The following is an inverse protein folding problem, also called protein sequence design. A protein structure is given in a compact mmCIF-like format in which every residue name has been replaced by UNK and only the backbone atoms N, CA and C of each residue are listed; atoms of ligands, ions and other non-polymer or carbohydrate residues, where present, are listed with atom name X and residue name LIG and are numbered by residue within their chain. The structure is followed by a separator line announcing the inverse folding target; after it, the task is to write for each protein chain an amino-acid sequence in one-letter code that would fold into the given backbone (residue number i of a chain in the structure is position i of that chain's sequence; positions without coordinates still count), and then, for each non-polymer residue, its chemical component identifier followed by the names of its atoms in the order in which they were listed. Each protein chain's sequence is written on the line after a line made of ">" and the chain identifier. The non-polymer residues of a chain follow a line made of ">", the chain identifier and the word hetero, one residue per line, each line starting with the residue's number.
data_IF_661438334530
#
_entry.id   IF_661438334530
#
_cell.length_a   1.000
_cell.length_b   1.000
_cell.length_c   1.000
_cell.angle_alpha   90.00
_cell.angle_beta   90.00
_cell.angle_gamma   90.00
#
_symmetry.space_group_name_H-M   'P 1'
#
loop_
_entity.id
_entity.type
_entity.pdbx_description
1 polymer ?
#
# COMPACT_ATOMS: atom_id res chain seq x y z
N UNK A 1 -21.41 -1.27 55.45
CA UNK A 1 -20.90 -2.79 55.12
C UNK A 1 -20.75 -3.22 54.24
N UNK A 2 -20.21 -2.34 53.23
CA UNK A 2 -18.69 -2.39 52.71
C UNK A 2 -17.92 -4.05 52.38
N UNK A 3 -17.59 -4.70 51.91
CA UNK A 3 -16.86 -5.40 51.30
C UNK A 3 -17.09 -6.25 50.28
N UNK A 4 -17.36 -6.33 48.88
CA UNK A 4 -17.53 -7.11 48.02
C UNK A 4 -16.33 -6.49 46.70
N UNK A 5 -14.97 -6.64 47.34
CA UNK A 5 -13.89 -6.24 46.02
C UNK A 5 -13.77 -7.58 44.98
N UNK A 6 -13.89 -7.31 43.87
CA UNK A 6 -12.99 -7.38 42.81
C UNK A 6 -12.17 -8.94 43.16
N UNK A 7 -12.81 -9.93 42.58
CA UNK A 7 -11.82 -10.94 41.82
C UNK A 7 -13.10 -11.36 40.34
N UNK A 8 -12.80 -10.59 39.60
CA UNK A 8 -12.34 -11.07 38.54
C UNK A 8 -11.31 -11.18 38.04
N UNK A 9 -10.39 -12.38 38.02
CA UNK A 9 -8.88 -12.16 37.24
C UNK A 9 -9.15 -12.04 35.66
N UNK A 10 -8.17 -11.53 35.43
CA UNK A 10 -6.92 -11.88 34.69
C UNK A 10 -7.01 -13.17 34.05
N UNK A 11 -7.70 -13.40 32.97
CA UNK A 11 -7.49 -14.52 31.96
C UNK A 11 -6.56 -13.64 31.40
N UNK A 12 -4.71 -14.07 31.57
CA UNK A 12 -3.92 -14.20 30.69
C UNK A 12 -3.98 -13.37 29.38
N UNK A 13 -3.15 -12.35 29.47
CA UNK A 13 -2.31 -11.85 28.08
C UNK A 13 -0.93 -12.65 28.08
N UNK A 14 -1.32 -14.05 27.82
CA UNK A 14 -0.13 -14.52 27.01
C UNK A 14 0.08 -14.39 25.92
N UNK A 15 1.56 -13.93 26.18
CA UNK A 15 2.23 -12.85 24.87
C UNK A 15 2.43 -13.83 24.03
N UNK A 16 1.33 -13.93 23.08
CA UNK A 16 1.30 -14.38 21.75
C UNK A 16 2.95 -14.39 21.17
N UNK A 17 3.97 -15.26 21.06
CA UNK A 17 4.93 -14.98 20.19
C UNK A 17 4.27 -14.97 18.63
N UNK A 18 4.50 -13.89 17.93
CA UNK A 18 3.82 -13.76 16.58
C UNK A 18 4.99 -13.78 15.71
N UNK A 19 4.49 -15.69 15.20
CA UNK A 19 5.70 -16.25 14.05
C UNK A 19 5.38 -15.51 12.73
N UNK A 20 6.63 -15.63 11.64
CA UNK A 20 6.79 -14.98 10.45
C UNK A 20 5.60 -15.51 9.73
N UNK A 21 5.10 -16.88 9.96
CA UNK A 21 4.13 -17.27 9.05
C UNK A 21 2.70 -17.43 10.56
N UNK A 22 2.07 -16.25 10.01
CA UNK A 22 0.70 -16.28 10.55
C UNK A 22 -0.45 -17.39 10.08
N UNK A 23 0.11 -17.59 9.08
CA UNK A 23 -1.43 -18.90 8.84
C UNK A 23 -0.89 -18.94 7.42
N UNK A 24 -1.83 -20.21 6.99
CA UNK A 24 -1.01 -21.24 5.50
C UNK A 24 -2.91 -21.81 5.12
N UNK A 25 -3.54 -21.61 4.18
CA UNK A 25 -4.40 -22.78 3.53
C UNK A 25 -3.90 -22.78 1.95
N UNK A 26 -4.53 -24.16 2.14
CA UNK A 26 -4.12 -24.44 0.22
C UNK A 26 -5.09 -25.26 -0.08
N UNK A 27 -5.64 -25.52 -1.41
CA UNK A 27 -6.32 -26.15 -1.79
C UNK A 27 -5.76 -26.94 -3.33
N UNK A 28 -6.74 -26.98 -4.23
CA UNK A 28 -6.05 -27.46 -5.85
C UNK A 28 -5.47 -27.15 -6.48
N UNK A 29 -4.48 -27.06 -7.57
CA UNK A 29 -3.82 -26.24 -8.09
C UNK A 29 -4.61 -24.62 -8.37
N UNK A 30 -3.88 -23.57 -8.37
CA UNK A 30 -4.62 -22.12 -8.29
C UNK A 30 -3.56 -21.27 -8.41
N UNK A 31 -4.29 -19.66 -8.19
CA UNK A 31 -3.66 -18.99 -7.78
C UNK A 31 -3.01 -18.72 -6.37
N UNK A 32 -1.82 -17.97 -6.14
CA UNK A 32 -1.35 -17.96 -5.28
C UNK A 32 -1.60 -16.39 -4.04
N UNK A 33 -2.50 -16.01 -3.34
CA UNK A 33 -2.63 -14.94 -2.66
C UNK A 33 -1.56 -14.79 -1.51
N UNK A 34 -0.77 -13.79 -1.71
CA UNK A 34 0.56 -13.65 -0.32
C UNK A 34 -0.20 -12.59 -0.19
N UNK A 35 0.04 -12.62 1.80
CA UNK A 35 -0.71 -11.47 2.48
C UNK A 35 0.31 -10.94 3.21
N UNK A 36 0.85 -9.67 3.57
CA UNK A 36 2.16 -9.37 4.67
C UNK A 36 0.80 -8.47 5.54
N UNK A 37 1.04 -8.58 6.53
CA UNK A 37 0.90 -7.57 7.78
C UNK A 37 1.84 -7.41 8.83
N UNK A 38 1.70 -6.00 9.57
CA UNK A 38 3.06 -5.28 10.47
C UNK A 38 4.11 -5.17 9.77
N UNK A 39 4.37 -4.91 8.64
CA UNK A 39 5.77 -3.99 8.03
C UNK A 39 6.03 -2.83 9.17
N UNK A 40 5.10 -2.17 9.89
CA UNK A 40 4.96 -1.71 11.00
C UNK A 40 4.43 -2.38 12.32
N UNK A 41 5.46 -2.45 12.85
CA UNK A 41 5.15 -3.07 14.41
C UNK A 41 4.02 -2.54 15.05
N UNK A 42 3.71 -1.42 14.83
CA UNK A 42 2.25 -0.99 16.06
C UNK A 42 1.34 -1.12 15.14
N UNK A 43 1.44 -2.04 14.00
CA UNK A 43 -0.10 -1.80 12.75
C UNK A 43 -0.42 -3.16 13.06
N UNK A 44 -1.27 -3.97 14.35
CA UNK A 44 -0.98 -5.53 14.31
C UNK A 44 -2.26 -5.70 13.80
N UNK A 45 -3.24 -4.83 13.31
CA UNK A 45 -4.37 -5.06 12.63
C UNK A 45 -4.64 -6.13 11.44
N UNK A 46 -3.40 -6.08 10.39
CA UNK A 46 -3.40 -7.07 9.37
C UNK A 46 -3.21 -8.49 9.91
N UNK A 47 -2.15 -8.36 11.08
CA UNK A 47 -2.31 -9.94 11.15
C UNK A 47 -2.90 -10.32 12.07
N UNK A 48 -4.18 -10.24 12.87
CA UNK A 48 -5.23 -10.47 13.40
C UNK A 48 -6.14 -10.31 12.23
N UNK A 49 -6.18 -9.86 10.95
CA UNK A 49 -7.11 -10.02 9.95
C UNK A 49 -6.82 -11.67 9.63
N UNK A 50 -5.36 -11.45 8.65
CA UNK A 50 -5.03 -12.65 8.48
C UNK A 50 -5.01 -13.97 9.42
N UNK A 51 -4.67 -14.36 10.59
CA UNK A 51 -5.52 -15.04 10.92
C UNK A 51 -7.07 -15.82 10.90
N UNK A 52 -7.48 -14.79 11.09
CA UNK A 52 -9.40 -14.57 11.39
C UNK A 52 -9.64 -15.60 9.93
N UNK A 53 -9.14 -15.10 8.84
CA UNK A 53 -9.74 -15.59 7.52
C UNK A 53 -9.35 -16.62 7.55
N UNK A 54 -7.82 -17.23 8.24
CA UNK A 54 -7.01 -18.66 7.84
C UNK A 54 -8.00 -19.52 8.72
N UNK A 55 -8.40 -19.03 10.20
CA UNK A 55 -9.13 -20.19 11.15
C UNK A 55 -10.38 -20.03 10.46
N UNK A 56 -10.84 -19.23 9.90
CA UNK A 56 -12.28 -19.26 9.24
C UNK A 56 -12.28 -20.42 7.83
N UNK A 57 -11.38 -20.42 6.79
CA UNK A 57 -11.28 -21.00 5.90
C UNK A 57 -11.02 -22.67 6.55
N UNK A 58 -10.10 -22.94 7.70
CA UNK A 58 -10.40 -24.02 8.04
C UNK A 58 -11.42 -24.88 8.73
N UNK A 59 -12.66 -23.98 9.12
CA UNK A 59 -13.80 -24.47 9.72
C UNK A 59 -14.88 -24.67 8.95
N UNK A 60 -14.72 -23.48 7.86
CA UNK A 60 -16.19 -23.92 6.53
C UNK A 60 -16.58 -25.18 5.87
N UNK A 61 -15.09 -25.54 5.61
CA UNK A 61 -14.56 -26.63 4.86
C UNK A 61 -15.02 -25.96 3.31
N UNK A 62 -14.76 -25.21 3.21
CA UNK A 62 -14.89 -24.68 1.39
C UNK A 62 -14.35 -25.22 0.55
N UNK A 63 -14.71 -24.64 -0.94
CA UNK A 63 -13.69 -25.53 -1.90
C UNK A 63 -12.63 -24.76 -2.14
N UNK A 64 -11.44 -24.77 -2.28
CA UNK A 64 -10.16 -24.04 -2.30
C UNK A 64 -9.13 -24.13 -3.71
N UNK A 65 -9.33 -23.10 -4.68
CA UNK A 65 -8.06 -23.18 -5.42
C UNK A 65 -7.04 -22.52 -5.24
N UNK A 66 -5.53 -23.20 -5.36
CA UNK A 66 -4.37 -22.55 -4.61
C UNK A 66 -3.79 -22.28 -3.65
N UNK A 67 -3.36 -21.24 -2.89
CA UNK A 67 -2.66 -21.44 -1.61
C UNK A 67 -2.95 -19.69 -1.10
N UNK A 68 -3.66 -19.64 0.29
CA UNK A 68 -3.11 -18.54 0.82
C UNK A 68 -2.19 -18.70 1.59
N UNK A 69 -1.35 -17.75 1.86
CA UNK A 69 -0.38 -17.53 2.85
C UNK A 69 0.14 -15.81 3.59
N UNK A 70 -0.02 -16.09 4.72
CA UNK A 70 -0.01 -14.74 5.97
C UNK A 70 1.48 -14.89 6.14
N UNK A 71 2.13 -13.58 6.28
CA UNK A 71 3.34 -13.35 6.52
C UNK A 71 2.88 -12.46 7.69
N UNK A 72 3.74 -12.45 8.72
CA UNK A 72 3.94 -10.88 9.96
C UNK A 72 5.16 -10.35 8.99
N UNK A 73 5.64 -9.11 9.41
CA UNK A 73 6.46 -8.53 8.47
C UNK A 73 7.78 -7.79 9.25
N UNK A 74 7.71 -7.00 10.36
CA UNK A 74 8.43 -6.68 11.04
C UNK A 74 8.43 -7.84 12.91
N UNK A 75 9.09 -8.64 12.46
CA UNK A 75 9.12 -8.93 14.03
C UNK A 75 9.38 -8.71 15.55
N UNK A 76 10.44 -7.94 15.26
CA UNK A 76 11.24 -7.35 15.92
C UNK A 76 10.63 -5.54 16.95
N UNK A 77 9.68 -5.20 15.74
CA UNK A 77 8.73 -3.60 16.05
C UNK A 77 7.95 -4.40 16.42
N UNK A 78 6.89 -5.32 15.94
CA UNK A 78 5.99 -6.28 16.31
C UNK A 78 5.70 -6.33 18.20
N UNK A 79 7.06 -7.12 18.34
CA UNK A 79 7.11 -7.27 19.74
C UNK A 79 7.48 -6.30 20.73
N UNK A 80 7.91 -5.19 20.06
CA UNK A 80 8.28 -3.77 20.69
C UNK A 80 6.76 -2.78 20.76
N UNK A 81 5.74 -3.46 20.00
CA UNK A 81 5.05 -2.56 19.70
C UNK A 81 4.80 -1.04 18.68
N UNK A 82 6.09 -0.72 18.50
CA UNK A 82 6.37 0.25 17.44
C UNK A 82 6.31 0.44 16.32
N UNK A 83 6.54 1.00 15.61
CA UNK A 83 6.56 1.40 14.04
C UNK A 83 7.69 0.86 13.13
N UNK A 84 8.62 1.13 13.56
CA UNK A 84 10.06 0.29 13.85
C UNK A 84 11.28 0.68 14.58
N UNK A 85 12.43 -0.23 14.72
CA UNK A 85 12.99 -0.22 15.22
C UNK A 85 14.56 1.12 15.32
N UNK A 86 14.84 0.98 13.98
CA UNK A 86 15.70 2.15 13.26
C UNK A 86 15.45 2.31 12.34
N UNK A 87 15.15 1.95 11.20
CA UNK A 87 14.36 2.49 9.68
C UNK A 87 13.02 2.00 9.39
N UNK A 88 12.14 2.64 8.94
CA UNK A 88 10.91 2.12 7.98
C UNK A 88 11.10 1.10 7.48
N UNK A 89 10.98 -0.19 7.65
CA UNK A 89 10.92 -1.40 6.52
C UNK A 89 10.23 -1.68 5.17
N UNK A 90 9.34 -0.48 5.24
CA UNK A 90 8.63 -0.32 3.86
C UNK A 90 9.00 0.76 3.00
N UNK A 91 10.35 1.28 3.46
CA UNK A 91 11.47 1.82 2.80
C UNK A 91 12.56 0.89 2.13
N UNK A 92 12.49 -0.35 2.57
CA UNK A 92 14.17 -1.24 1.99
C UNK A 92 14.24 -1.86 1.18
N UNK A 93 13.42 -1.71 0.43
CA UNK A 93 13.32 -3.23 -0.72
C UNK A 93 13.37 -2.36 -2.11
N UNK A 94 14.28 -1.59 -2.19
CA UNK A 94 14.79 -1.06 -3.35
C UNK A 94 15.19 -2.11 -4.41
N UNK A 95 15.39 -2.11 -5.50
CA UNK A 95 16.04 -2.94 -6.65
C UNK A 95 16.95 -3.11 -6.72
N UNK A 96 18.10 -2.80 -6.30
CA UNK A 96 19.39 -2.61 -5.76
C UNK A 96 19.74 -3.50 -4.35
N UNK A 97 19.08 -2.75 -3.06
CA UNK A 97 19.16 -4.09 -2.10
C UNK A 97 18.57 -5.27 -2.59
N UNK A 98 17.36 -5.06 -2.51
CA UNK A 98 17.22 -6.50 -2.80
C UNK A 98 17.82 -7.41 -3.53
N UNK A 99 18.20 -7.06 -4.63
CA UNK A 99 19.03 -8.00 -5.47
C UNK A 99 20.55 -8.21 -4.95
N UNK A 100 21.27 -7.38 -4.11
CA UNK A 100 22.25 -7.68 -3.67
C UNK A 100 22.09 -8.75 -1.97
N UNK A 101 21.02 -8.65 -1.42
CA UNK A 101 20.49 -9.41 -0.45
C UNK A 101 20.50 -10.96 -0.77
N UNK A 102 19.92 -11.22 -2.30
CA UNK A 102 19.40 -12.27 -2.96
C UNK A 102 20.94 -12.86 -3.49
N UNK A 103 22.19 -12.28 -3.89
CA UNK A 103 22.93 -12.80 -4.28
C UNK A 103 24.02 -13.25 -2.79
N UNK A 104 23.88 -12.62 -1.75
CA UNK A 104 24.17 -12.46 -0.58
C UNK A 104 23.69 -12.76 0.80
N UNK A 105 23.47 -13.81 1.07
CA UNK A 105 22.37 -13.90 1.90
C UNK A 105 22.79 -14.42 3.42
N UNK A 106 23.68 -14.78 3.67
CA UNK A 106 24.93 -14.97 4.85
C UNK A 106 25.58 -13.47 4.86
N UNK A 107 25.35 -12.46 4.09
CA UNK A 107 26.05 -11.67 4.90
C UNK A 107 25.61 -11.01 6.41
N UNK A 108 26.23 -10.93 7.74
CA UNK A 108 25.52 -10.54 8.83
C UNK A 108 25.37 -8.97 8.68
N UNK A 109 23.96 -8.38 9.17
CA UNK A 109 23.43 -6.80 9.63
C UNK A 109 22.85 -6.67 10.90
N UNK A 110 23.77 -5.70 10.78
CA UNK A 110 23.88 -4.78 12.39
C UNK A 110 22.11 -4.24 12.27
N UNK A 111 21.67 -3.63 11.60
CA UNK A 111 20.21 -3.43 11.59
C UNK A 111 19.21 -4.42 11.65
N UNK A 112 18.46 -4.10 12.49
CA UNK A 112 17.15 -5.15 13.00
C UNK A 112 16.50 -4.87 11.64
N UNK A 113 16.14 -4.40 11.28
CA UNK A 113 15.30 -3.90 10.08
C UNK A 113 15.38 -4.74 8.98
N UNK A 114 17.20 -4.67 8.56
CA UNK A 114 18.07 -4.99 7.14
C UNK A 114 17.48 -6.48 7.71
N UNK A 115 17.84 -7.49 9.06
CA UNK A 115 17.22 -8.96 9.35
C UNK A 115 16.45 -8.89 9.18
N UNK A 116 15.11 -8.33 9.33
CA UNK A 116 13.70 -8.96 9.12
C UNK A 116 13.58 -8.60 7.75
N UNK A 117 14.02 -7.78 6.61
CA UNK A 117 13.83 -7.35 5.56
C UNK A 117 14.37 -8.81 4.81
N UNK A 118 15.56 -9.54 5.47
CA UNK A 118 15.81 -10.84 4.66
C UNK A 118 15.27 -11.66 5.19
N UNK A 119 14.54 -11.97 6.32
CA UNK A 119 14.01 -13.01 6.49
C UNK A 119 12.34 -13.51 6.22
N UNK A 120 12.08 -11.60 5.79
CA UNK A 120 10.94 -11.87 4.83
C UNK A 120 10.85 -12.10 3.52
N UNK A 121 12.22 -11.34 2.95
CA UNK A 121 12.69 -11.87 1.75
C UNK A 121 12.55 -13.34 0.93
N UNK A 122 12.72 -13.94 2.21
CA UNK A 122 13.11 -15.34 2.41
C UNK A 122 11.91 -16.53 1.96
N UNK A 123 11.03 -16.11 3.15
CA UNK A 123 9.27 -16.21 2.89
C UNK A 123 9.08 -16.00 1.90
N UNK A 124 9.12 -14.96 0.97
CA UNK A 124 8.50 -14.36 0.15
C UNK A 124 8.52 -15.27 -1.04
N UNK A 125 10.54 -15.43 -1.08
CA UNK A 125 10.93 -16.01 -2.88
C UNK A 125 10.03 -17.38 -2.55
N UNK A 126 10.52 -17.97 -1.10
CA UNK A 126 10.30 -19.42 -1.21
C UNK A 126 8.71 -19.46 -1.68
N UNK A 127 7.43 -18.62 -0.86
CA UNK A 127 6.17 -18.91 -1.46
C UNK A 127 6.10 -18.44 -3.09
N UNK A 128 6.92 -17.15 -3.92
CA UNK A 128 6.94 -17.19 -5.18
C UNK A 128 7.68 -18.51 -5.94
N UNK A 129 8.06 -19.17 -5.61
CA UNK A 129 8.53 -20.11 -6.19
C UNK A 129 8.07 -21.71 -6.33
N UNK A 130 7.26 -21.38 -5.01
CA UNK A 130 6.12 -22.35 -5.05
C UNK A 130 4.98 -22.64 -5.17
N UNK A 131 4.39 -21.38 -5.92
CA UNK A 131 3.21 -20.77 -7.15
C UNK A 131 2.77 -21.63 -7.79
N UNK A 132 1.70 -22.22 -7.67
CA UNK A 132 1.38 -23.15 -8.94
C UNK A 132 0.22 -22.18 -10.11
N UNK A 133 0.02 -21.19 -9.73
CA UNK A 133 -0.99 -20.43 -10.62
C UNK A 133 -0.19 -18.54 -10.54
N UNK A 134 -1.00 -17.29 -11.20
CA UNK A 134 -0.45 -15.87 -10.60
C UNK A 134 -0.36 -15.77 -9.33
N UNK A 135 0.02 -15.19 -8.84
CA UNK A 135 0.67 -14.51 -7.58
C UNK A 135 0.00 -13.08 -7.40
N UNK A 136 -0.80 -13.10 -6.54
CA UNK A 136 -2.05 -11.43 -6.37
C UNK A 136 -1.16 -11.50 -4.80
N UNK A 137 -0.41 -10.01 -4.22
CA UNK A 137 0.06 -9.97 -3.15
C UNK A 137 -0.69 -8.43 -2.44
N UNK A 138 -1.26 -8.84 -1.05
CA UNK A 138 -1.36 -7.66 -0.24
C UNK A 138 -0.74 -7.01 0.62
N UNK A 139 -0.53 -5.88 1.02
CA UNK A 139 -0.02 -5.34 1.92
C UNK A 139 -0.60 -4.67 2.87
N UNK A 140 -1.14 -5.03 3.88
CA UNK A 140 -2.14 -4.47 4.77
C UNK A 140 -1.55 -3.48 5.85
N UNK A 141 -1.94 -2.24 5.75
CA UNK A 141 -1.49 -1.44 6.67
C UNK A 141 -2.98 -1.20 7.28
N UNK A 142 -2.28 0.02 8.56
CA UNK A 142 -3.27 0.82 8.89
C UNK A 142 -2.78 2.39 9.39
N UNK A 143 -3.38 3.16 9.46
CA UNK A 143 -2.62 4.46 9.62
C UNK A 143 -3.19 5.34 11.46
N UNK A 144 -2.34 6.02 11.68
CA UNK A 144 -2.37 7.08 12.79
C UNK A 144 -3.81 8.14 12.92
N UNK A 145 -3.99 8.35 11.97
CA UNK A 145 -5.15 9.23 11.72
C UNK A 145 -6.68 8.90 11.53
N UNK A 146 -7.95 9.00 12.07
CA UNK A 146 -9.10 8.29 12.00
C UNK A 146 -9.46 8.44 10.56
N UNK A 147 -10.05 7.51 9.64
CA UNK A 147 -10.15 7.56 8.43
C UNK A 147 -11.09 6.01 8.07
N UNK A 148 -11.28 6.42 6.84
CA UNK A 148 -12.27 5.44 5.82
C UNK A 148 -10.82 4.64 5.20
N UNK A 149 -11.13 2.76 4.76
CA UNK A 149 -10.60 2.53 4.64
C UNK A 149 -9.96 2.75 3.24
N UNK A 150 -8.95 2.22 2.44
CA UNK A 150 -8.58 2.72 1.18
C UNK A 150 -7.19 1.61 0.53
N UNK A 151 -7.62 1.63 -0.76
CA UNK A 151 -6.37 0.98 -1.74
C UNK A 151 -5.78 1.64 -2.39
N UNK A 152 -4.27 1.72 -2.24
CA UNK A 152 -3.08 2.50 -3.49
C UNK A 152 -2.37 0.94 -3.90
N UNK A 153 -1.72 1.42 -5.17
CA UNK A 153 -1.20 0.44 -5.94
C UNK A 153 -0.15 1.38 -6.94
N UNK A 154 0.87 0.37 -7.13
CA UNK A 154 1.54 0.95 -8.97
C UNK A 154 0.82 0.85 -10.05
N UNK A 155 0.59 2.05 -10.21
CA UNK A 155 -0.34 1.95 -11.42
C UNK A 155 -0.22 1.27 -13.16
N UNK A 156 -0.30 0.46 -12.49
CA UNK A 156 -0.36 -0.91 -13.61
C UNK A 156 -1.75 -0.99 -14.36
N UNK A 157 -2.08 -1.61 -15.40
CA UNK A 157 -3.30 -1.91 -16.14
C UNK A 157 -3.72 -3.40 -15.03
N UNK A 158 -2.80 -3.91 -14.64
CA UNK A 158 -3.30 -5.18 -14.12
C UNK A 158 -3.92 -4.69 -12.51
N UNK A 159 -3.19 -4.18 -12.16
CA UNK A 159 -2.98 -3.86 -10.59
C UNK A 159 -4.80 -3.13 -10.34
N UNK A 160 -4.67 -1.98 -11.56
CA UNK A 160 -6.00 -1.60 -12.03
C UNK A 160 -7.21 -2.20 -11.74
N UNK A 161 -7.00 -3.62 -12.82
CA UNK A 161 -8.15 -4.06 -12.98
C UNK A 161 -8.67 -5.27 -11.84
N UNK A 162 -7.79 -5.37 -11.10
CA UNK A 162 -7.47 -6.07 -9.72
C UNK A 162 -8.24 -5.12 -9.14
N UNK A 163 -7.60 -3.82 -8.47
CA UNK A 163 -8.10 -2.90 -7.13
C UNK A 163 -9.94 -2.30 -7.45
N UNK A 164 -10.15 -2.30 -8.68
CA UNK A 164 -11.33 -2.16 -8.61
C UNK A 164 -12.54 -2.95 -8.71
N UNK A 165 -12.30 -4.49 -8.26
CA UNK A 165 -13.05 -5.07 -8.04
C UNK A 165 -13.67 -4.61 -6.31
N UNK A 166 -12.57 -4.22 -5.84
CA UNK A 166 -12.73 -3.59 -3.92
C UNK A 166 -13.85 -2.74 -3.89
N UNK A 167 -14.71 -2.75 -3.24
CA UNK A 167 -15.35 -1.50 -3.16
C UNK A 167 -14.73 -0.66 -1.61
N UNK A 168 -13.71 -0.06 -2.26
CA UNK A 168 -12.79 0.78 -1.13
C UNK A 168 -12.22 2.54 -2.14
N UNK A 169 -12.07 2.90 -1.75
CA UNK A 169 -11.30 4.40 -2.77
C UNK A 169 -10.15 3.94 -3.03
N UNK A 170 -9.77 3.97 -3.95
CA UNK A 170 -8.83 4.22 -4.71
C UNK A 170 -7.38 5.36 -4.79
N UNK A 171 -6.81 4.91 -4.43
CA UNK A 171 -5.46 6.18 -4.27
C UNK A 171 -4.50 6.48 -5.17
N UNK A 172 -4.36 6.56 -6.39
CA UNK A 172 -3.45 6.91 -7.48
C UNK A 172 -2.48 7.63 -7.39
N UNK A 173 -0.87 7.30 -7.48
CA UNK A 173 0.05 8.06 -7.60
C UNK A 173 0.86 8.11 -6.00
N UNK A 174 0.12 7.66 -4.80
CA UNK A 174 0.92 7.21 -3.34
C UNK A 174 2.05 6.70 -3.48
N UNK A 175 1.48 5.09 -4.15
CA UNK A 175 2.93 4.09 -4.59
C UNK A 175 3.85 5.00 -4.84
N UNK A 176 4.00 5.73 -5.62
CA UNK A 176 4.80 6.50 -6.66
C UNK A 176 6.00 7.64 -5.51
N UNK A 177 5.04 7.92 -5.10
CA UNK A 177 5.78 8.71 -4.05
C UNK A 177 6.77 8.11 -3.05
N UNK A 178 6.45 6.75 -2.63
CA UNK A 178 7.06 5.85 -1.94
C UNK A 178 8.25 5.20 -2.81
N UNK A 179 9.71 5.17 -1.91
CA UNK A 179 10.57 4.29 -2.82
C UNK A 179 10.53 3.66 -1.80
N UNK A 180 10.98 2.26 -2.17
CA UNK A 180 11.44 1.22 -1.59
C UNK A 180 10.41 0.18 -0.69
N UNK A 181 8.93 0.60 -1.05
CA UNK A 181 8.01 -0.08 -0.56
C UNK A 181 8.02 -1.78 -1.19
N UNK A 182 7.11 -2.73 -0.15
CA UNK A 182 7.27 -4.18 -0.43
C UNK A 182 6.42 -3.66 -1.47
N UNK A 183 5.62 -3.75 -1.66
CA UNK A 183 4.18 -3.76 -2.71
C UNK A 183 4.85 -3.02 -3.88
N UNK A 184 5.50 -2.01 -4.42
CA UNK A 184 6.45 -1.78 -5.48
C UNK A 184 7.16 -2.83 -5.83
N UNK A 185 8.38 -3.61 -5.03
CA UNK A 185 9.08 -4.95 -5.30
C UNK A 185 8.23 -5.98 -5.91
N UNK A 186 6.97 -6.13 -5.68
CA UNK A 186 5.73 -7.35 -5.88
C UNK A 186 5.24 -6.98 -7.45
N UNK A 187 5.10 -5.77 -7.36
CA UNK A 187 4.61 -5.22 -8.80
C UNK A 187 5.77 -5.25 -9.73
N UNK A 188 7.11 -4.82 -9.05
CA UNK A 188 7.98 -4.97 -10.75
C UNK A 188 8.32 -6.66 -10.66
N UNK A 189 8.20 -7.24 -9.96
CA UNK A 189 8.38 -8.72 -10.32
C UNK A 189 7.47 -9.55 -10.94
N UNK A 190 6.67 -8.75 -11.25
CA UNK A 190 5.18 -8.98 -12.08
C UNK A 190 3.63 -9.57 -12.18
N UNK A 191 4.30 -9.21 -10.34
CA UNK A 191 2.99 -9.81 -9.65
C UNK A 191 1.90 -8.79 -9.51
N UNK A 192 0.76 -9.15 -9.35
CA UNK A 192 -0.40 -8.32 -8.77
C UNK A 192 -0.56 -7.95 -7.15
N UNK A 193 -0.04 -6.99 -7.13
CA UNK A 193 -0.28 -6.02 -6.15
C UNK A 193 -0.87 -4.74 -5.36
N UNK A 194 -1.07 -4.89 -4.82
CA UNK A 194 -2.52 -3.73 -3.78
C UNK A 194 -1.64 -3.81 -2.15
N UNK A 195 -1.62 -2.16 -2.03
CA UNK A 195 -1.46 -2.18 -0.09
C UNK A 195 -2.68 -1.54 -0.03
N UNK A 196 -3.13 -1.95 1.19
CA UNK A 196 -4.34 -1.59 1.85
C UNK A 196 -4.51 -0.60 3.08
N UNK A 197 -5.03 0.29 3.35
CA UNK A 197 -5.39 0.81 4.97
C UNK A 197 -6.49 0.97 4.92
N UNK A 198 -6.37 -0.06 6.34
CA UNK A 198 -7.54 -0.72 6.81
C UNK A 198 -8.10 0.53 7.82
N UNK A 199 -7.99 1.36 7.96
CA UNK A 199 -8.59 2.62 8.88
C UNK A 199 -7.65 3.10 10.02
N UNK A 200 -8.10 3.65 10.92
CA UNK A 200 -6.87 4.07 12.37
C UNK A 200 -6.54 2.40 13.38
N UNK A 201 -5.44 2.52 13.76
CA UNK A 201 -4.38 1.23 13.91
C UNK A 201 -4.89 1.01 14.87
N UNK A 202 -5.90 1.97 15.89
CA UNK A 202 -6.60 0.50 17.38
C UNK A 202 -7.89 0.29 17.19
N UNK A 203 -8.44 0.55 15.76
CA UNK A 203 -9.92 0.49 15.80
C UNK A 203 -10.59 -0.67 15.22
N UNK A 204 -11.31 -1.50 16.04
CA UNK A 204 -11.47 -3.17 15.51
C UNK A 204 -12.22 -3.14 14.22
N UNK A 205 -12.70 -2.13 14.12
CA UNK A 205 -12.87 -2.45 12.63
C UNK A 205 -12.18 -2.19 11.40
N UNK A 206 -10.77 -1.82 12.00
CA UNK A 206 -9.47 -1.70 10.65
C UNK A 206 -9.28 -3.15 10.60
N UNK A 207 -9.48 -4.08 11.37
CA UNK A 207 -9.57 -5.73 11.47
C UNK A 207 -10.14 -6.30 10.51
N UNK A 208 -11.84 -5.96 10.64
CA UNK A 208 -13.27 -6.04 10.36
C UNK A 208 -12.70 -5.59 8.27
N UNK A 209 -11.80 -4.53 8.37
CA UNK A 209 -11.84 -3.91 7.05
C UNK A 209 -11.16 -4.59 5.92
N UNK A 210 -9.65 -4.91 6.87
CA UNK A 210 -8.63 -6.22 6.02
C UNK A 210 -8.97 -7.31 5.49
N UNK A 211 -9.74 -7.80 7.05
CA UNK A 211 -10.28 -9.30 6.76
C UNK A 211 -11.37 -9.52 5.74
N UNK A 212 -12.51 -8.42 5.25
CA UNK A 212 -13.47 -8.18 4.34
C UNK A 212 -11.95 -8.00 3.34
N UNK A 213 -11.23 -7.78 2.93
CA UNK A 213 -10.31 -7.29 2.13
C UNK A 213 -10.02 -8.08 1.20
N UNK A 214 -8.87 -9.27 2.58
CA UNK A 214 -8.28 -10.52 2.05
C UNK A 214 -9.72 -11.30 1.28
N UNK A 215 -10.99 -11.39 2.06
CA UNK A 215 -11.83 -12.22 1.39
C UNK A 215 -12.23 -12.07 0.22
N UNK A 216 -12.28 -10.74 -0.30
CA UNK A 216 -13.12 -10.01 -1.98
C UNK A 216 -11.24 -10.33 -2.60
N UNK A 217 -10.43 -10.94 -2.36
CA UNK A 217 -9.09 -10.33 -2.92
C UNK A 217 -9.01 -12.06 -3.09
N UNK A 218 -9.39 -13.31 -2.03
CA UNK A 218 -9.61 -14.65 -2.53
C UNK A 218 -10.92 -15.14 -3.60
N UNK A 219 -11.93 -14.08 -3.46
CA UNK A 219 -12.57 -14.14 -4.80
C UNK A 219 -12.61 -13.78 -6.12
N UNK A 220 -11.89 -12.66 -5.94
CA UNK A 220 -11.27 -11.75 -7.00
C UNK A 220 -10.31 -12.82 -7.97
N UNK A 221 -9.29 -13.43 -7.07
CA UNK A 221 -7.98 -14.38 -7.73
C UNK A 221 -9.05 -15.76 -8.37
N UNK A 222 -10.18 -15.66 -8.13
CA UNK A 222 -10.24 -17.17 -8.72
C UNK A 222 -10.19 -18.33 -7.31
N UNK A 223 -9.72 -17.84 -5.92
CA UNK A 223 -9.43 -18.63 -4.97
C UNK A 223 -10.69 -19.51 -4.56
N UNK A 224 -11.77 -19.30 -4.19
CA UNK A 224 -12.54 -19.41 -3.87
C UNK A 224 -14.01 -18.95 -5.22
N UNK A 225 -15.02 -19.48 -5.01
CA UNK A 225 -16.28 -18.92 -5.82
C UNK A 225 -16.88 -17.98 -5.14
N UNK A 226 -17.64 -17.46 -5.79
CA UNK A 226 -18.45 -16.36 -5.61
C UNK A 226 -19.36 -16.95 -4.60
N UNK A 227 -19.94 -16.24 -3.60
CA UNK A 227 -20.73 -16.65 -2.66
C UNK A 227 -20.89 -18.16 -1.71
N UNK A 228 -19.29 -18.72 -2.34
CA UNK A 228 -18.97 -19.75 -1.33
C UNK A 228 -19.63 -19.28 0.12
N UNK A 229 -18.46 -18.51 0.50
CA UNK A 229 -18.62 -17.90 1.60
C UNK A 229 -19.66 -16.68 2.02
N UNK A 230 -20.71 -17.07 2.87
CA UNK A 230 -22.16 -16.47 3.04
C UNK A 230 -21.40 -15.02 3.47
N UNK A 231 -21.07 -14.81 4.64
CA UNK A 231 -20.84 -13.84 4.62
C UNK A 231 -20.00 -12.22 3.99
N UNK A 232 -19.13 -13.11 2.85
CA UNK A 232 -18.19 -12.16 2.13
C UNK A 232 -19.05 -11.08 1.36
N UNK A 233 -20.34 -11.53 1.39
CA UNK A 233 -20.75 -10.29 0.68
C UNK A 233 -21.72 -8.96 1.62
N UNK A 234 -21.58 -9.36 3.37
CA UNK A 234 -21.75 -8.83 4.20
C UNK A 234 -20.77 -7.79 4.36
N UNK A 235 -19.37 -8.76 4.22
CA UNK A 235 -18.19 -7.66 4.43
C UNK A 235 -17.87 -7.02 3.06
N UNK A 236 -18.42 -7.46 2.29
CA UNK A 236 -18.32 -6.56 1.09
C UNK A 236 -18.84 -4.71 1.55
N UNK A 237 -20.27 -5.36 1.80
CA UNK A 237 -21.32 -4.33 2.22
C UNK A 237 -21.09 -3.08 3.20
N UNK A 238 -20.18 -3.72 4.44
CA UNK A 238 -19.41 -2.81 5.11
C UNK A 238 -18.75 -2.28 4.68
N UNK A 239 -17.99 -2.83 4.11
CA UNK A 239 -16.43 -1.81 3.45
C UNK A 239 -16.99 -0.71 2.52
N UNK A 240 -17.89 -1.22 1.71
CA UNK A 240 -18.86 -0.49 0.79
C UNK A 240 -19.26 1.14 1.58
N UNK A 241 -19.73 0.95 3.22
CA UNK A 241 -20.52 1.44 3.80
C UNK A 241 -19.72 2.46 4.28
N UNK A 242 -18.16 2.01 4.94
CA UNK A 242 -17.06 2.43 5.52
C UNK A 242 -16.63 3.99 4.70
N UNK A 243 -16.97 3.74 3.37
CA UNK A 243 -16.18 4.90 2.43
C UNK A 243 -17.49 5.77 1.52
N UNK A 244 -18.57 5.38 1.57
CA UNK A 244 -19.60 5.90 1.13
C UNK A 244 -19.71 6.96 1.12
N UNK A 245 -18.96 7.95 1.79
CA UNK A 245 -18.90 9.52 1.84
C UNK A 245 -17.30 10.17 1.01
N UNK A 246 -16.27 9.32 0.55
CA UNK A 246 -15.27 8.98 0.03
C UNK A 246 -15.55 9.09 -1.40
N UNK A 247 -14.70 10.23 -2.25
CA UNK A 247 -14.78 9.70 -4.02
C UNK A 247 -13.77 8.46 -4.27
N UNK A 248 -14.75 7.76 -4.98
CA UNK A 248 -14.12 6.47 -5.36
C UNK A 248 -12.99 6.25 -6.05
N UNK A 249 -12.47 7.20 -6.58
CA UNK A 249 -10.83 7.17 -6.87
C UNK A 249 -10.42 9.38 -6.88
N UNK A 250 -9.13 8.95 -6.37
CA UNK A 250 -8.41 10.12 -5.63
C UNK A 250 -7.19 9.78 -6.55
N UNK A 251 -6.35 11.20 -6.87
CA UNK A 251 -4.99 11.27 -7.35
C UNK A 251 -4.25 12.11 -6.73
N UNK A 252 -3.05 11.83 -5.84
CA UNK A 252 -2.33 12.52 -4.95
C UNK A 252 -1.56 13.51 -6.13
N UNK A 253 -1.21 14.95 -5.15
CA UNK A 253 -1.14 16.27 -6.09
C UNK A 253 0.40 16.55 -5.26
N UNK A 254 0.36 16.08 -4.36
CA UNK A 254 1.55 16.74 -3.47
C UNK A 254 1.80 15.66 -2.06
N UNK A 255 3.08 15.77 -2.00
CA UNK A 255 3.86 14.87 -0.44
C UNK A 255 4.54 16.20 0.04
N UNK A 256 4.22 15.82 1.73
CA UNK A 256 4.99 16.98 2.08
C UNK A 256 6.01 15.78 3.38
N UNK A 257 7.25 15.67 2.60
CA UNK A 257 8.12 14.78 3.65
C UNK A 257 8.85 15.90 4.43
N UNK A 258 9.13 14.74 5.63
CA UNK A 258 9.29 15.81 6.77
C UNK A 258 10.96 14.59 7.05
N UNK A 259 11.77 15.24 8.32
CA UNK A 259 13.08 15.12 8.78
C UNK A 259 12.85 15.20 9.96
N UNK A 260 13.55 14.66 11.38
CA UNK A 260 13.71 14.20 12.61
C UNK A 260 13.74 15.84 12.98
N UNK A 261 15.04 16.65 12.39
CA UNK A 261 15.11 18.15 12.83
C UNK A 261 14.10 18.88 12.18
N UNK A 262 13.14 18.89 11.54
CA UNK A 262 12.02 19.84 11.36
C UNK A 262 11.04 20.26 12.31
N UNK A 263 10.94 19.55 13.69
CA UNK A 263 9.87 19.90 14.84
C UNK A 263 8.52 20.02 14.41
N UNK A 264 8.37 19.02 13.20
CA UNK A 264 6.75 19.14 12.37
C UNK A 264 6.09 18.49 13.56
N UNK A 265 4.85 19.42 13.59
CA UNK A 265 4.01 18.89 14.29
C UNK A 265 2.24 19.09 13.03
N UNK A 266 1.68 18.19 12.96
CA UNK A 266 0.60 18.64 12.55
C UNK A 266 -0.57 19.21 13.46
N UNK A 267 -0.86 20.15 12.74
CA UNK A 267 -2.64 20.47 13.21
C UNK A 267 -3.46 19.42 14.18
N UNK A 268 -4.14 19.48 15.41
CA UNK A 268 -4.58 18.03 15.63
C UNK A 268 -6.32 18.36 14.57
N UNK A 269 -6.81 16.84 14.40
CA UNK A 269 -8.34 16.99 14.13
C UNK A 269 -8.81 16.87 12.89
N UNK A 270 -7.73 17.04 11.80
CA UNK A 270 -7.59 16.39 10.15
C UNK A 270 -7.67 15.08 10.39
N UNK A 271 -8.93 14.17 9.26
CA UNK A 271 -9.39 13.01 9.36
C UNK A 271 -8.55 12.78 7.78
N UNK A 272 -8.27 11.44 7.44
CA UNK A 272 -8.13 11.03 6.09
C UNK A 272 -9.30 11.23 5.47
N UNK A 273 -8.98 11.67 4.20
CA UNK A 273 -10.36 12.34 3.25
C UNK A 273 -10.89 13.64 3.38
N UNK A 274 -10.44 14.47 4.17
CA UNK A 274 -10.62 15.45 5.09
C UNK A 274 -10.76 16.76 3.65
N UNK A 275 -11.84 17.44 3.43
CA UNK A 275 -11.44 18.37 2.66
C UNK A 275 -11.27 20.06 3.56
N UNK A 276 -10.35 20.15 2.07
CA UNK A 276 -9.59 21.59 3.23
C UNK A 276 -9.36 22.45 1.96
N UNK A 277 -9.55 23.83 2.88
CA UNK A 277 -10.07 25.00 1.71
C UNK A 277 -8.39 25.26 1.77
N UNK A 278 -8.67 26.29 0.48
CA UNK A 278 -7.08 27.20 0.17
C UNK A 278 -6.96 28.19 1.43
N UNK A 279 -5.43 28.07 2.29
CA UNK A 279 -5.18 28.96 2.97
C UNK A 279 -5.87 28.46 4.10
N UNK A 280 -5.75 27.20 4.28
CA UNK A 280 -6.36 26.88 5.54
C UNK A 280 -4.64 26.21 6.68
N UNK A 281 -4.57 26.42 7.73
CA UNK A 281 -3.22 25.64 8.38
C UNK A 281 -3.46 24.22 8.64
N UNK A 282 -2.33 23.56 8.52
CA UNK A 282 -2.52 22.22 8.49
C UNK A 282 -1.17 21.74 8.98
N UNK A 283 -0.12 22.24 9.15
CA UNK A 283 0.78 21.98 10.07
C UNK A 283 1.39 23.16 10.57
N UNK A 284 2.66 23.13 11.10
CA UNK A 284 3.69 23.82 11.56
C UNK A 284 5.10 23.04 11.66
N UNK A 285 6.23 23.67 11.00
CA UNK A 285 7.55 23.16 11.24
C UNK A 285 8.35 24.30 11.42
N UNK A 286 9.57 24.11 12.03
CA UNK A 286 10.84 25.51 11.82
C UNK A 286 10.63 26.86 11.45
N UNK A 287 10.20 26.76 9.83
CA UNK A 287 10.32 27.52 9.18
C UNK A 287 8.74 28.44 9.30
N UNK A 288 7.69 27.86 10.11
CA UNK A 288 6.85 28.79 10.21
C UNK A 288 5.26 27.63 9.43
N UNK A 289 4.40 27.84 9.90
CA UNK A 289 3.25 27.62 9.18
C UNK A 289 2.85 26.95 7.88
N UNK A 290 2.60 25.99 8.02
CA UNK A 290 2.43 25.21 6.86
C UNK A 290 0.84 25.61 5.99
N UNK A 291 0.53 25.91 4.97
CA UNK A 291 -0.65 26.07 4.69
C UNK A 291 -1.44 25.15 3.17
N UNK A 292 -2.71 25.24 3.30
CA UNK A 292 -3.04 24.73 2.17
C UNK A 292 -3.32 25.37 0.96
N UNK A 293 -2.37 25.15 -0.13
CA UNK A 293 -1.83 25.56 -1.19
C UNK A 293 -3.35 26.07 -2.23
N UNK A 294 -4.26 24.97 -1.99
CA UNK A 294 -5.39 24.63 -2.79
C UNK A 294 -6.86 24.30 -2.53
N UNK A 295 -7.88 23.86 -2.80
CA UNK A 295 -8.71 23.24 -2.21
C UNK A 295 -8.66 22.01 -2.53
N UNK A 296 -8.49 20.91 -1.67
CA UNK A 296 -8.01 19.76 -1.49
C UNK A 296 -8.34 18.39 -0.73
N UNK A 297 -8.19 17.15 -0.71
CA UNK A 297 -8.36 16.54 0.22
C UNK A 297 -7.09 16.29 1.18
N UNK A 298 -7.00 15.76 2.51
CA UNK A 298 -5.36 15.55 3.29
C UNK A 298 -5.87 14.03 3.33
N UNK A 299 -4.57 13.82 3.15
CA UNK A 299 -4.52 11.93 3.17
C UNK A 299 -3.21 12.49 4.16
N UNK A 300 -3.48 10.49 5.38
CA UNK A 300 -2.26 10.31 6.07
C UNK A 300 -1.69 11.37 7.17
N UNK A 301 -2.24 12.20 7.71
CA UNK A 301 -2.07 13.21 8.72
C UNK A 301 -1.15 12.46 9.56
N UNK A 302 0.33 12.74 9.86
CA UNK A 302 0.93 12.14 10.69
C UNK A 302 0.82 12.89 12.35
N UNK A 303 0.33 11.82 13.37
CA UNK A 303 -0.10 12.33 14.55
C UNK A 303 0.52 11.07 15.45
N UNK A 304 1.46 10.16 14.71
CA UNK A 304 2.65 9.17 15.85
C UNK A 304 3.74 10.01 15.69
N UNK A 305 4.38 9.54 16.72
CA UNK A 305 6.36 10.07 17.29
C UNK A 305 6.61 10.36 15.89
N UNK A 306 6.54 9.80 14.99
CA UNK A 306 7.76 8.62 14.45
C UNK A 306 7.09 8.34 12.52
N UNK A 307 8.20 9.06 11.70
CA UNK A 307 7.78 8.90 10.54
C UNK A 307 8.34 9.83 9.38
N UNK A 308 8.65 9.42 7.69
CA UNK A 308 8.91 10.06 7.16
C UNK A 308 8.14 11.61 6.36
N UNK A 309 6.91 11.35 6.41
CA UNK A 309 5.66 11.73 5.63
C UNK A 309 4.71 12.35 7.10
N UNK A 310 4.60 13.89 6.36
CA UNK A 310 3.60 14.70 7.63
C UNK A 310 2.08 14.74 6.89
N UNK A 311 2.17 14.82 5.91
CA UNK A 311 0.87 14.46 5.12
C UNK A 311 1.12 14.66 3.51
N UNK A 312 -0.15 14.33 2.81
CA UNK A 312 -0.30 14.09 1.04
C UNK A 312 -1.75 15.15 1.26
N UNK A 313 -1.48 15.36 0.10
CA UNK A 313 -2.78 16.49 -0.79
C UNK A 313 -2.98 15.70 -1.80
N UNK A 314 -4.49 15.25 -1.76
CA UNK A 314 -4.91 14.20 -3.27
C UNK A 314 -6.38 15.30 -3.34
N UNK A 315 -6.75 15.09 -4.98
CA UNK A 315 -7.46 15.31 -5.32
C UNK A 315 -8.68 14.31 -6.31
N UNK A 316 -9.98 14.36 -6.50
CA UNK A 316 -11.21 13.38 -7.17
C UNK A 316 -9.96 13.56 -8.19
N UNK A 317 -10.56 12.05 -9.14
CA UNK A 317 -10.25 11.84 -10.78
C UNK A 317 -11.87 11.60 -11.32
N UNK A 318 -12.14 12.64 -12.22
CA UNK A 318 -13.28 12.10 -12.94
C UNK A 318 -12.74 10.46 -14.03
N UNK A 319 -14.09 9.67 -13.68
CA UNK A 319 -14.02 8.29 -14.55
C UNK A 319 -14.05 8.17 -16.03
N UNK A 320 -13.88 9.59 -16.66
CA UNK A 320 -13.77 9.79 -18.09
C UNK A 320 -11.97 9.86 -18.00
N UNK A 321 -11.67 10.72 -17.39
CA UNK A 321 -9.64 10.08 -17.64
C UNK A 321 -9.44 8.49 -17.21
N UNK A 322 -10.16 8.23 -16.56
CA UNK A 322 -9.51 6.19 -15.89
C UNK A 322 -9.52 5.68 -17.73
N UNK A 323 -11.10 6.27 -18.26
CA UNK A 323 -11.17 5.48 -19.95
C UNK A 323 -10.36 5.93 -20.81
N UNK A 324 -9.99 6.90 -20.70
CA UNK A 324 -8.85 7.90 -21.97
C UNK A 324 -8.09 7.07 -21.67
N UNK A 325 -7.29 6.34 -20.24
CA UNK A 325 -5.74 6.37 -19.98
C UNK A 325 -6.02 4.71 -20.16
N UNK A 326 -6.73 4.10 -19.98
CA UNK A 326 -6.98 2.93 -20.21
C UNK A 326 -7.15 2.53 -22.33
N UNK A 327 -7.81 3.51 -22.61
CA UNK A 327 -7.63 3.23 -24.18
C UNK A 327 -6.22 3.90 -24.69
N UNK A 328 -5.82 4.99 -24.63
CA UNK A 328 -4.44 5.51 -24.66
C UNK A 328 -3.48 4.34 -24.29
N UNK A 329 -2.89 3.24 -23.28
CA UNK A 329 -2.17 2.20 -22.87
C UNK A 329 -2.34 1.55 -24.02
N UNK A 330 -3.91 0.87 -23.89
CA UNK A 330 -4.01 -0.07 -24.76
C UNK A 330 -3.56 -0.10 -26.24
N UNK A 331 -3.39 1.06 -26.81
CA UNK A 331 -3.07 1.54 -28.41
C UNK A 331 -1.43 1.96 -28.20
N UNK A 332 -0.91 1.89 -27.16
CA UNK A 332 0.85 1.76 -26.56
C UNK A 332 1.05 3.53 -27.65
N UNK A 333 0.08 4.30 -27.49
CA UNK A 333 0.27 5.61 -27.41
C UNK A 333 2.01 6.56 -26.82
N UNK A 334 2.47 5.69 -25.74
CA UNK A 334 3.44 5.43 -25.17
C UNK A 334 5.05 5.54 -25.46
N UNK A 335 4.81 5.01 -26.75
CA UNK A 335 5.81 4.50 -28.19
C UNK A 335 5.62 5.73 -29.12
N UNK A 336 5.16 7.02 -29.13
CA UNK A 336 5.16 7.73 -30.10
C UNK A 336 5.33 9.43 -29.44
N UNK A 337 5.04 9.22 -27.66
CA UNK A 337 5.06 10.42 -27.24
C UNK A 337 6.21 11.05 -27.19
N UNK A 338 7.36 10.19 -27.27
CA UNK A 338 9.21 10.66 -27.53
C UNK A 338 9.41 11.81 -28.81
N UNK A 339 8.21 12.02 -29.68
CA UNK A 339 7.79 12.99 -30.80
C UNK A 339 7.65 14.54 -30.27
N UNK A 340 7.30 14.66 -29.07
CA UNK A 340 6.59 16.13 -28.69
C UNK A 340 8.20 16.59 -28.12
N UNK A 341 7.72 18.14 -28.21
CA UNK A 341 9.11 19.20 -28.18
C UNK A 341 9.54 18.66 -26.76
N UNK A 342 10.45 18.48 -26.56
CA UNK A 342 11.20 18.56 -25.33
C UNK A 342 11.09 17.14 -24.43
N UNK A 343 10.86 16.14 -25.50
CA UNK A 343 10.78 14.72 -24.85
C UNK A 343 11.51 14.19 -25.54
N UNK A 344 12.69 13.46 -24.62
CA UNK A 344 13.47 12.35 -25.22
C UNK A 344 13.49 10.78 -24.63
N UNK A 345 13.31 9.69 -25.54
CA UNK A 345 13.51 8.55 -24.79
C UNK A 345 15.06 8.15 -23.87
N UNK A 346 14.91 7.61 -22.22
CA UNK A 346 16.20 7.39 -21.88
C UNK A 346 17.20 6.59 -22.75
N UNK A 347 18.00 6.80 -22.23
CA UNK A 347 19.40 5.88 -23.19
C UNK A 347 19.58 4.94 -22.79
N UNK A 348 19.23 4.39 -21.80
CA UNK A 348 19.46 2.88 -20.59
C UNK A 348 18.26 2.41 -20.38
N UNK A 349 17.09 2.82 -20.42
CA UNK A 349 15.81 2.29 -19.73
C UNK A 349 14.66 2.90 -20.38
N UNK A 350 14.11 1.49 -21.45
CA UNK A 350 12.98 1.57 -22.41
C UNK A 350 11.73 2.12 -22.28
N UNK A 351 11.49 2.04 -20.52
CA UNK A 351 10.13 2.91 -20.38
C UNK A 351 10.62 4.34 -19.51
N UNK A 352 11.45 4.68 -19.50
CA UNK A 352 11.63 6.16 -19.16
C UNK A 352 12.20 7.43 -19.94
N UNK A 353 11.43 8.63 -20.09
CA UNK A 353 11.51 9.33 -20.63
C UNK A 353 12.21 10.82 -20.34
N UNK A 354 13.21 11.56 -20.97
CA UNK A 354 13.47 12.41 -20.54
C UNK A 354 13.31 13.76 -20.90
N UNK A 355 12.70 14.47 -20.33
CA UNK A 355 11.94 15.37 -20.10
C UNK A 355 12.47 16.94 -19.58
N UNK A 356 12.37 18.09 -20.90
CA UNK A 356 13.08 19.46 -20.39
C UNK A 356 11.83 20.30 -20.01
N UNK A 357 11.65 20.61 -18.85
CA UNK A 357 10.48 21.33 -18.30
C UNK A 357 10.84 22.87 -18.94
N UNK A 358 11.82 23.27 -19.59
CA UNK A 358 12.03 24.55 -20.26
C UNK A 358 11.08 24.81 -21.88
N UNK A 359 10.98 23.33 -22.30
CA UNK A 359 10.51 23.12 -23.35
C UNK A 359 9.05 22.16 -23.74
N UNK A 360 9.73 21.57 -22.63
CA UNK A 360 8.06 20.60 -22.58
C UNK A 360 6.44 21.76 -21.75
N UNK A 361 5.08 21.44 -22.76
CA UNK A 361 4.46 22.42 -22.41
C UNK A 361 3.85 21.31 -20.92
N UNK A 362 2.82 22.05 -20.20
CA UNK A 362 2.24 21.85 -19.01
C UNK A 362 1.40 20.91 -19.40
N UNK A 363 0.51 20.83 -19.76
CA UNK A 363 -0.64 19.56 -20.99
C UNK A 363 0.38 18.03 -21.44
N UNK A 364 1.72 18.04 -21.37
CA UNK A 364 2.25 16.68 -21.45
C UNK A 364 2.43 16.15 -20.29
N UNK A 365 2.52 17.17 -19.40
CA UNK A 365 2.66 16.77 -17.94
C UNK A 365 1.35 15.09 -17.69
N UNK A 366 0.35 16.02 -18.37
CA UNK A 366 -1.30 15.55 -17.88
C UNK A 366 -1.52 14.42 -18.82
N UNK A 367 -0.45 14.14 -19.94
CA UNK A 367 -0.77 13.11 -20.84
C UNK A 367 0.50 12.28 -20.24
N UNK A 368 1.76 12.30 -19.77
CA UNK A 368 1.90 11.55 -18.93
C UNK A 368 1.43 10.80 -17.75
N UNK A 369 0.22 11.51 -17.52
CA UNK A 369 0.07 10.58 -15.74
C UNK A 369 -0.86 9.92 -16.80
N UNK A 370 -1.71 9.75 -17.59
CA UNK A 370 -2.54 8.92 -18.30
C UNK A 370 -2.24 7.93 -19.52
N UNK A 371 -0.79 8.37 -19.79
CA UNK A 371 0.08 7.43 -20.12
C UNK A 371 0.91 6.33 -18.98
N UNK A 372 0.72 6.54 -17.75
CA UNK A 372 1.49 6.23 -16.68
C UNK A 372 2.61 6.35 -16.25
N UNK A 373 3.44 7.23 -16.76
CA UNK A 373 4.41 7.50 -16.82
C UNK A 373 4.43 8.72 -14.98
N UNK A 374 4.45 8.14 -13.78
CA UNK A 374 4.26 8.26 -12.77
C UNK A 374 5.37 9.01 -11.62
N UNK A 375 6.69 7.91 -11.61
CA UNK A 375 7.74 8.51 -11.06
C UNK A 375 8.31 9.21 -11.46
N UNK A 376 8.52 10.02 -10.85
CA UNK A 376 9.39 11.57 -11.39
C UNK A 376 10.57 11.62 -10.70
N UNK A 377 11.66 11.44 -11.21
CA UNK A 377 13.22 12.04 -10.72
C UNK A 377 13.78 13.37 -11.28
N UNK A 378 14.40 13.99 -11.06
CA UNK A 378 15.13 15.65 -11.17
C UNK A 378 16.71 15.11 -11.37
N UNK A 379 16.44 15.25 -13.71
CA UNK A 379 18.19 14.80 -13.79
C UNK A 379 19.07 16.24 -14.38
N UNK A 380 19.92 16.77 -13.40
CA UNK A 380 20.33 18.02 -13.54
C UNK A 380 19.01 19.18 -14.02
N UNK A 381 18.95 20.15 -15.79
CA UNK A 381 17.93 20.96 -16.39
C UNK A 381 16.81 19.20 -16.60
N UNK A 382 16.84 18.05 -16.80
CA UNK A 382 15.85 17.65 -16.89
C UNK A 382 15.13 16.79 -16.13
N UNK A 383 14.32 16.45 -16.83
CA UNK A 383 12.87 15.26 -15.74
C UNK A 383 12.99 14.47 -16.08
N UNK A 384 13.23 13.25 -15.24
CA UNK A 384 13.38 11.90 -15.90
C UNK A 384 11.74 11.79 -15.11
N UNK A 385 10.71 11.03 -16.43
CA UNK A 385 10.06 10.25 -15.70
C UNK A 385 9.55 8.74 -16.26
N UNK A 386 9.45 8.01 -15.14
CA UNK A 386 9.46 6.32 -15.43
C UNK A 386 7.65 5.70 -15.75
N UNK A 387 7.44 4.61 -16.15
CA UNK A 387 6.44 3.97 -16.33
C UNK A 387 6.82 2.35 -15.62
N UNK A 388 5.98 1.94 -15.44
CA UNK A 388 6.42 0.45 -15.00
C UNK A 388 6.64 -0.03 -16.43
N UNK A 389 7.21 -1.90 -16.26
CA UNK A 389 7.36 -2.03 -16.98
C UNK A 389 6.25 -3.51 -17.69
N UNK A 390 5.88 -3.88 -16.15
CA UNK A 390 4.71 -4.82 -16.18
C UNK A 390 3.10 -4.17 -16.29
N UNK A 391 2.92 -3.24 -17.01
CA UNK A 391 1.72 -2.42 -17.66
C UNK A 391 0.62 -2.99 -17.28
N UNK A 392 0.81 -3.74 -19.08
CA UNK A 392 -0.08 -4.77 -19.89
C UNK A 392 -0.02 -6.21 -19.66
N UNK A 393 0.90 -6.73 -18.66
CA UNK A 393 1.56 -7.82 -19.12
C UNK A 393 2.16 -8.73 -17.81
#
# INVERSE_FOLDING_TARGET
>A
MMRDRFEAGAEESAEMTIARLVGRFSGAAGPCVIVVGGLHGNESAGIRAIDRVVRRLRSDGVEFKGDLIGFAGNLAAIEAGERYLRTDLNRLWTEEGVRTMRRDRRTAHDDPEEREQLALLASLDDAVAQARGPVVFLDLHTSSAPGEPFICFADTLRNREFAFHFPAPIILGLEETIDGALSELMTREGHISIAVEGGQHDADSSVDHLAATIWIALETAGCIAEGAVDDVAVLREKLAAASAHVPPVLELTSRHPIQSEDEFKMEPGFRNFQRIEAGEHLATDRSGQIMAPKPCRVLLPLYQAVGNDGFFLAREVEPFWLGISRILRRLRVSNIVHWFPGVDRHPAHRNWLRVNPSVARWYVYDLFHLLGYRKQRAEGRMLVVERRAHDLR
#
